data_IF_061642257666
#
_entry.id   IF_061642257666
#
_cell.length_a   1.000
_cell.length_b   1.000
_cell.length_c   1.000
_cell.angle_alpha   90.00
_cell.angle_beta   90.00
_cell.angle_gamma   90.00
#
_symmetry.space_group_name_H-M   'P 1'
#
loop_
_entity.id
_entity.type
_entity.pdbx_description
1 polymer ?
#
# COMPACT_ATOMS: atom_id res chain seq x y z
N UNK A 1 0.63 -8.72 3.44
CA UNK A 1 0.51 -7.19 4.42
C UNK A 1 -0.01 -6.63 4.39
N UNK A 2 -0.62 -5.64 5.49
CA UNK A 2 -1.62 -4.71 5.87
C UNK A 2 -1.31 -3.64 6.47
N UNK A 3 -2.15 -2.91 6.04
CA UNK A 3 -1.66 -0.99 6.54
C UNK A 3 -3.07 -1.36 7.54
N UNK A 4 -2.95 -0.74 8.61
CA UNK A 4 -3.67 -0.27 9.79
C UNK A 4 -4.44 0.94 9.06
N UNK A 5 -3.13 1.65 9.30
CA UNK A 5 -3.50 3.61 8.82
C UNK A 5 -4.62 3.53 7.64
N UNK A 6 -4.75 2.91 6.68
CA UNK A 6 -5.45 2.81 5.20
C UNK A 6 -5.89 1.65 5.10
N UNK A 7 -6.07 0.70 5.44
CA UNK A 7 -7.16 -0.83 5.36
C UNK A 7 -6.58 -1.30 4.42
N UNK A 8 -5.53 -1.14 3.67
CA UNK A 8 -5.27 -1.42 2.51
C UNK A 8 -4.13 -2.65 2.61
N UNK A 9 -4.03 -3.56 1.44
CA UNK A 9 -3.71 -4.71 1.33
C UNK A 9 -2.91 -5.17 0.66
N UNK A 10 -1.45 -5.54 0.60
CA UNK A 10 -1.24 -6.48 -0.24
C UNK A 10 -0.94 -8.23 0.06
N UNK A 11 -1.12 -8.57 -1.14
CA UNK A 11 -1.01 -10.55 -0.52
C UNK A 11 -0.01 -10.57 -1.75
N UNK A 12 0.79 -11.82 -1.31
CA UNK A 12 1.64 -12.66 -2.08
C UNK A 12 0.28 -14.26 -2.97
N UNK A 13 0.45 -13.78 -3.89
CA UNK A 13 -0.52 -14.73 -5.12
C UNK A 13 0.38 -16.17 -5.29
N UNK A 14 1.78 -15.82 -5.07
CA UNK A 14 2.83 -16.92 -5.87
C UNK A 14 3.40 -16.50 -6.74
N UNK A 15 4.57 -17.26 -7.18
CA UNK A 15 5.50 -17.03 -7.78
C UNK A 15 6.36 -15.70 -7.79
N UNK A 16 6.51 -14.98 -6.68
CA UNK A 16 7.10 -13.88 -6.27
C UNK A 16 6.04 -12.72 -6.71
N UNK A 17 4.32 -12.86 -7.20
CA UNK A 17 4.02 -12.20 -7.54
C UNK A 17 2.78 -11.66 -6.26
N UNK A 18 2.72 -10.25 -6.46
CA UNK A 18 1.65 -9.64 -5.33
C UNK A 18 0.31 -9.00 -5.79
N UNK A 19 -0.52 -8.75 -5.21
CA UNK A 19 -1.46 -8.29 -5.24
C UNK A 19 -1.84 -7.00 -3.94
N UNK A 20 -2.43 -5.94 -4.87
CA UNK A 20 -2.51 -4.74 -3.72
C UNK A 20 -3.53 -4.12 -3.81
N UNK A 21 -4.34 -4.17 -2.85
CA UNK A 21 -6.16 -3.62 -2.84
C UNK A 21 -6.09 -2.19 -3.34
N UNK A 22 -4.98 -1.61 -3.17
CA UNK A 22 -5.58 -0.36 -3.65
C UNK A 22 -5.13 -0.06 -5.25
N UNK A 23 -4.59 -1.10 -5.90
CA UNK A 23 -4.17 -1.41 -7.33
C UNK A 23 -4.49 -2.69 -7.76
N UNK A 24 -6.12 -3.26 -7.77
CA UNK A 24 -7.14 -3.97 -8.25
C UNK A 24 -6.86 -4.51 -9.40
N UNK A 25 -6.42 -6.03 -10.11
CA UNK A 25 -6.43 -6.44 -11.75
C UNK A 25 -4.84 -6.30 -12.11
N UNK A 26 -3.70 -5.69 -11.02
CA UNK A 26 -2.68 -6.03 -11.46
C UNK A 26 -1.88 -6.61 -10.72
N UNK A 27 -0.80 -7.01 -11.13
CA UNK A 27 0.25 -7.99 -10.25
C UNK A 27 1.21 -7.08 -10.16
N UNK A 28 2.49 -7.48 -8.90
CA UNK A 28 3.06 -6.28 -8.63
C UNK A 28 4.20 -7.20 -8.25
N UNK A 29 5.57 -6.91 -8.55
CA UNK A 29 6.47 -7.37 -7.73
C UNK A 29 6.58 -6.99 -5.95
N UNK A 30 7.58 -7.96 -5.29
CA UNK A 30 7.44 -7.40 -3.46
C UNK A 30 7.72 -5.76 -3.85
N UNK A 31 8.90 -5.47 -4.24
CA UNK A 31 9.13 -4.04 -4.15
C UNK A 31 8.18 -3.18 -5.09
N UNK A 32 7.43 -3.57 -5.39
CA UNK A 32 6.35 -2.35 -6.87
C UNK A 32 5.00 -2.64 -5.44
N UNK A 33 4.70 -3.79 -4.62
CA UNK A 33 3.35 -3.96 -3.61
C UNK A 33 4.04 -3.14 -2.74
N UNK A 34 5.34 -3.13 -1.83
CA UNK A 34 6.07 -2.14 -0.97
C UNK A 34 5.53 -0.55 -1.58
N UNK A 35 6.31 -0.34 -2.79
CA UNK A 35 5.91 1.30 -2.96
C UNK A 35 4.04 1.56 -2.82
N UNK A 36 3.48 0.84 -3.62
CA UNK A 36 1.94 0.80 -3.06
C UNK A 36 1.34 1.19 -1.82
N UNK A 37 1.60 0.36 -0.84
CA UNK A 37 1.22 0.43 0.59
C UNK A 37 1.82 1.77 1.29
N UNK A 38 3.15 2.27 0.77
CA UNK A 38 3.63 3.40 0.93
C UNK A 38 2.78 4.43 0.50
N UNK A 39 2.84 4.57 -0.49
CA UNK A 39 1.64 5.67 -1.58
C UNK A 39 0.59 5.70 -0.71
N UNK A 40 0.32 4.88 -0.08
CA UNK A 40 -1.17 4.56 0.34
C UNK A 40 -1.18 5.27 1.78
N UNK A 41 0.03 4.97 2.59
CA UNK A 41 -0.19 6.03 3.82
C UNK A 41 0.28 7.21 4.22
N UNK A 42 1.27 7.42 2.82
CA UNK A 42 2.52 8.41 3.01
C UNK A 42 2.35 9.39 1.64
N UNK A 43 1.08 9.43 1.11
CA UNK A 43 1.34 10.06 -0.28
C UNK A 43 1.54 11.30 -0.57
N UNK A 44 2.30 12.47 0.10
CA UNK A 44 2.87 13.56 0.80
C UNK A 44 4.06 13.56 0.51
N UNK A 45 5.10 12.34 0.53
CA UNK A 45 6.72 12.53 0.86
C UNK A 45 7.02 12.82 -0.10
N UNK A 46 8.46 12.88 -0.12
CA UNK A 46 8.88 13.39 -1.42
C UNK A 46 9.65 12.49 -2.24
N UNK A 47 9.45 11.15 -1.62
CA UNK A 47 9.79 9.57 -2.41
C UNK A 47 8.39 9.55 -3.04
N UNK A 48 7.11 9.88 -3.28
CA UNK A 48 6.03 9.49 -3.44
C UNK A 48 5.89 9.24 -5.12
N UNK A 49 7.02 10.15 -5.22
CA UNK A 49 7.61 10.17 -6.98
C UNK A 49 7.97 8.71 -7.44
N UNK A 50 9.07 8.29 -6.93
CA UNK A 50 9.70 7.59 -7.43
C UNK A 50 8.83 5.97 -6.61
N UNK A 51 7.95 6.17 -5.63
CA UNK A 51 7.07 5.14 -5.54
C UNK A 51 6.11 5.08 -6.62
N UNK A 52 5.73 6.01 -6.92
CA UNK A 52 4.57 5.85 -7.90
C UNK A 52 4.96 5.15 -9.40
N UNK A 53 6.32 5.83 -9.77
CA UNK A 53 7.06 6.09 -10.64
C UNK A 53 7.59 4.25 -10.79
N UNK A 54 7.71 3.58 -10.08
CA UNK A 54 7.80 1.92 -9.45
C UNK A 54 6.50 1.55 -10.51
N UNK A 55 5.83 1.84 -10.14
CA UNK A 55 4.26 0.95 -10.17
C UNK A 55 3.75 1.67 -11.97
N UNK A 56 4.83 2.14 -12.64
CA UNK A 56 4.31 3.00 -14.09
C UNK A 56 3.41 3.87 -13.69
N UNK A 57 3.32 4.54 -12.72
CA UNK A 57 1.70 5.93 -12.74
C UNK A 57 2.49 7.06 -12.41
N UNK A 58 1.84 8.53 -12.70
CA UNK A 58 2.20 9.29 -12.05
C UNK A 58 1.50 9.36 -10.27
N UNK A 59 2.17 10.39 -9.64
CA UNK A 59 1.92 10.47 -8.03
C UNK A 59 -0.19 10.28 -7.90
N UNK A 60 -0.51 11.69 -9.03
CA UNK A 60 -1.40 12.23 -8.94
C UNK A 60 -2.55 10.75 -9.39
N UNK A 61 -2.37 9.99 -10.21
CA UNK A 61 -2.83 8.57 -11.14
C UNK A 61 -3.16 7.65 -9.75
N UNK A 62 -1.82 7.51 -9.34
CA UNK A 62 -1.44 6.60 -7.99
C UNK A 62 -2.70 6.70 -6.71
N UNK A 63 -2.21 7.92 -6.33
CA UNK A 63 -3.02 8.32 -5.28
C UNK A 63 -4.78 8.43 -5.63
N UNK A 64 -4.90 8.60 -6.79
CA UNK A 64 -6.57 8.77 -7.10
C UNK A 64 -7.06 7.33 -6.74
N UNK A 65 -6.53 6.38 -7.93
CA UNK A 65 -6.68 4.89 -7.94
C UNK A 65 -6.76 4.85 -6.50
N UNK A 66 -5.79 4.59 -5.86
CA UNK A 66 -5.62 4.30 -4.33
C UNK A 66 -7.04 4.52 -3.34
N UNK A 67 -7.00 5.77 -3.45
CA UNK A 67 -8.39 6.60 -2.19
C UNK A 67 -9.74 6.10 -3.54
N UNK A 68 -9.82 5.98 -4.54
CA UNK A 68 -11.03 5.54 -5.32
C UNK A 68 -11.23 3.90 -4.78
N UNK A 69 -10.14 2.84 -4.43
CA UNK A 69 -10.55 1.39 -3.98
C UNK A 69 -10.21 1.51 -2.42
N UNK A 70 -10.23 2.59 -1.53
CA UNK A 70 -10.60 2.52 -0.22
C UNK A 70 -11.44 1.73 0.37
N UNK A 71 -11.46 0.28 1.37
CA UNK A 71 -12.28 -0.47 1.27
C UNK A 71 -12.85 0.67 2.67
N UNK A 72 -14.70 0.99 2.27
CA UNK A 72 -15.45 0.92 3.46
C UNK A 72 -14.63 0.28 4.42
N UNK A 73 -14.04 0.70 5.33
CA UNK A 73 -13.88 0.88 6.88
C UNK A 73 -15.25 1.23 7.58
N UNK A 74 -16.15 -0.11 7.38
CA UNK A 74 -17.15 0.17 8.28
C UNK A 74 -16.94 0.07 9.82
N UNK A 75 -17.37 0.93 10.72
CA UNK A 75 -16.31 1.37 11.72
C UNK A 75 -16.48 -0.11 12.77
N UNK A 76 -15.31 -0.53 12.82
CA UNK A 76 -14.93 -1.48 13.88
C UNK A 76 -14.18 -0.84 14.93
N UNK A 77 -14.75 -0.30 16.05
CA UNK A 77 -14.07 0.15 17.22
C UNK A 77 -13.29 -0.97 17.64
N UNK A 78 -11.67 -1.32 17.57
CA UNK A 78 -11.25 -1.73 19.09
C UNK A 78 -9.66 -0.77 19.23
N UNK A 79 -9.16 -0.26 19.83
CA UNK A 79 -8.44 0.29 19.55
C UNK A 79 -7.21 -0.19 20.85
N UNK A 80 -6.59 -1.79 20.61
CA UNK A 80 -5.91 -2.34 21.47
C UNK A 80 -5.39 -3.44 20.57
N UNK A 81 -3.95 -2.97 19.91
CA UNK A 81 -2.44 -3.90 20.04
C UNK A 81 -1.62 -3.43 19.48
N UNK A 82 -0.58 -2.53 20.48
CA UNK A 82 0.54 -1.95 20.32
C UNK A 82 1.86 -2.84 19.20
N UNK A 83 2.65 -2.20 18.27
CA UNK A 83 4.06 -2.80 18.38
C UNK A 83 4.82 -3.98 18.05
N UNK A 84 4.84 -3.96 16.70
CA UNK A 84 6.03 -4.95 16.83
C UNK A 84 6.43 -4.35 14.84
N UNK A 85 7.83 -3.29 15.21
CA UNK A 85 9.11 -3.76 14.87
C UNK A 85 9.20 -3.95 13.52
N UNK A 86 8.83 -3.13 12.44
CA UNK A 86 9.48 -3.30 11.03
C UNK A 86 11.16 -2.93 11.09
N UNK A 87 11.96 -4.35 11.29
CA UNK A 87 13.50 -4.03 10.83
C UNK A 87 13.58 -3.28 9.52
N UNK A 88 13.68 -1.94 9.51
CA UNK A 88 14.28 -1.37 8.82
C UNK A 88 15.73 -0.79 9.31
N UNK A 89 16.20 -1.69 9.56
CA UNK A 89 18.04 -1.87 10.23
C UNK A 89 18.49 -0.30 9.25
N UNK A 90 19.26 0.31 10.41
CA UNK A 90 20.43 0.07 11.49
C UNK A 90 19.69 0.41 12.78
#
# INVERSE_FOLDING_TARGET
MRSEATGHRAVDVGDGRWVFSGLPGRQFTPDQAKAGMRLAVAPDRLEAGDWAGSLGLTVNEAVGLIRATMPTIEKSSNPVALDRDWGLGR
#
